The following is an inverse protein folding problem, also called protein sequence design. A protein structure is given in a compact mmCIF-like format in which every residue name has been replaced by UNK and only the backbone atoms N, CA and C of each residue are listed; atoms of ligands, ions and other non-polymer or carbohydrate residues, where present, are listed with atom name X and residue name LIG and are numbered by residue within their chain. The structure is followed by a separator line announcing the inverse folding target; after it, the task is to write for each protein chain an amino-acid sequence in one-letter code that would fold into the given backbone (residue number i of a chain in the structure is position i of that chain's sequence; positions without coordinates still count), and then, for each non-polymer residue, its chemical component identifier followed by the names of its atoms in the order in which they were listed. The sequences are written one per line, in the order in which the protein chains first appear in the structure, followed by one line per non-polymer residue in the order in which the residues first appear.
data_IF_682232741193
#
_entry.id   IF_682232741193
#
_cell.length_a   1.000
_cell.length_b   1.000
_cell.length_c   1.000
_cell.angle_alpha   90.00
_cell.angle_beta   90.00
_cell.angle_gamma   90.00
#
_symmetry.space_group_name_H-M   'P 1'
#
loop_
_entity.id
_entity.type
_entity.pdbx_description
1 polymer ?
#
# COMPACT_ATOMS: atom_id res chain seq x y z
N UNK A 1 -11.37 33.47 -18.22
CA UNK A 1 -12.56 32.89 -18.17
C UNK A 1 -11.83 31.71 -16.65
N UNK A 2 -12.26 31.72 -15.76
CA UNK A 2 -12.10 30.74 -14.69
C UNK A 2 -11.75 29.48 -14.96
N UNK A 3 -10.91 28.51 -14.72
CA UNK A 3 -11.00 27.44 -14.86
C UNK A 3 -11.84 26.49 -13.94
N UNK A 4 -12.04 26.18 -14.55
CA UNK A 4 -13.04 25.17 -13.36
C UNK A 4 -12.08 24.70 -12.26
N UNK A 5 -12.55 24.91 -10.95
CA UNK A 5 -12.27 23.78 -10.19
C UNK A 5 -12.50 22.44 -10.53
N UNK A 6 -11.43 22.04 -10.90
CA UNK A 6 -11.22 20.45 -11.04
C UNK A 6 -11.29 19.37 -9.54
N UNK A 7 -11.93 19.40 -8.97
CA UNK A 7 -11.65 18.83 -7.51
C UNK A 7 -10.47 17.81 -8.02
N UNK A 8 -9.66 18.04 -6.70
CA UNK A 8 -8.46 17.35 -6.74
C UNK A 8 -8.98 15.46 -6.60
N UNK A 9 -7.70 14.79 -6.74
CA UNK A 9 -8.02 13.13 -6.70
C UNK A 9 -8.65 12.82 -5.44
N UNK A 10 -8.49 13.47 -4.48
CA UNK A 10 -8.95 12.96 -2.90
C UNK A 10 -9.65 14.03 -2.63
N UNK A 11 -10.48 14.94 -2.91
CA UNK A 11 -10.98 15.68 -2.54
C UNK A 11 -11.09 15.79 -1.22
N UNK A 12 -10.41 16.42 -0.58
CA UNK A 12 -9.79 16.48 0.96
C UNK A 12 -10.86 18.16 1.18
N UNK A 13 -11.18 18.96 0.52
CA UNK A 13 -11.69 19.87 0.48
C UNK A 13 -13.08 20.46 0.97
N UNK A 14 -14.63 19.05 0.74
CA UNK A 14 -15.31 19.22 1.73
C UNK A 14 -15.81 18.61 2.31
N UNK A 15 -15.25 17.68 2.72
CA UNK A 15 -15.89 16.83 3.96
C UNK A 15 -14.34 16.47 4.83
N UNK A 16 -13.26 17.50 5.51
CA UNK A 16 -12.09 16.93 5.98
C UNK A 16 -12.16 16.52 7.48
N UNK A 17 -13.50 16.08 8.15
CA UNK A 17 -13.68 15.03 8.93
C UNK A 17 -14.97 14.43 8.69
N UNK A 18 -15.44 13.81 7.22
CA UNK A 18 -16.02 13.10 7.27
C UNK A 18 -17.40 13.75 6.54
N UNK A 19 -18.53 12.77 6.36
CA UNK A 19 -19.62 13.39 5.67
C UNK A 19 -20.76 12.92 7.02
N UNK A 20 -21.72 13.82 6.70
CA UNK A 20 -22.71 13.57 8.12
C UNK A 20 -23.69 12.41 8.04
N UNK A 21 -24.91 12.19 8.52
CA UNK A 21 -25.83 11.16 8.03
C UNK A 21 -26.54 11.71 6.42
N UNK A 22 -26.80 10.90 5.75
CA UNK A 22 -27.38 10.76 4.32
C UNK A 22 -28.60 11.86 4.07
N UNK A 23 -29.38 11.51 5.14
CA UNK A 23 -30.40 12.51 4.81
C UNK A 23 -30.25 14.28 5.24
N UNK A 24 -29.54 14.57 6.31
CA UNK A 24 -29.11 15.61 6.63
C UNK A 24 -27.92 16.48 5.63
N UNK A 25 -26.82 15.65 4.68
CA UNK A 25 -26.16 15.75 3.55
C UNK A 25 -26.62 16.02 2.90
N UNK A 26 -27.40 15.18 2.09
CA UNK A 26 -28.26 15.40 0.82
C UNK A 26 -29.85 15.65 0.71
N UNK A 27 -30.53 15.85 2.23
CA UNK A 27 -31.92 16.12 2.11
C UNK A 27 -32.72 15.28 1.45
N UNK A 28 -31.95 13.74 0.66
CA UNK A 28 -32.86 13.00 0.42
C UNK A 28 -33.32 11.44 1.03
N UNK A 29 -34.11 10.58 0.81
CA UNK A 29 -33.82 9.54 1.62
C UNK A 29 -32.40 8.81 0.44
N UNK A 30 -31.80 7.83 1.07
CA UNK A 30 -30.67 6.93 0.84
C UNK A 30 -31.28 6.36 -0.24
N UNK A 31 -30.35 6.07 -1.85
CA UNK A 31 -30.61 5.19 -2.44
C UNK A 31 -30.79 3.78 -2.12
N UNK A 32 -31.43 2.61 -2.89
CA UNK A 32 -31.26 1.06 -2.91
C UNK A 32 -30.44 0.98 -3.49
N UNK A 33 -29.27 0.72 -2.31
CA UNK A 33 -27.88 0.35 -3.04
C UNK A 33 -27.01 -0.80 -1.90
N UNK A 34 -27.26 -2.45 -2.47
CA UNK A 34 -26.37 -2.75 -1.47
C UNK A 34 -24.85 -3.07 -0.92
N UNK A 35 -24.10 -1.95 -1.77
CA UNK A 35 -22.71 -0.98 -1.35
C UNK A 35 -22.96 -0.32 -0.35
N UNK A 36 -24.21 0.32 0.41
CA UNK A 36 -24.20 0.91 1.29
C UNK A 36 -24.38 0.18 2.75
N UNK A 37 -23.66 1.04 3.62
CA UNK A 37 -23.96 0.40 4.87
C UNK A 37 -25.13 1.36 5.69
N UNK A 38 -25.94 0.75 6.35
CA UNK A 38 -27.53 1.27 6.89
C UNK A 38 -26.94 2.37 8.10
N UNK A 39 -25.94 1.74 8.79
CA UNK A 39 -25.34 2.38 9.90
C UNK A 39 -24.20 3.70 9.44
N UNK A 40 -23.98 3.64 8.13
CA UNK A 40 -22.80 4.88 8.24
C UNK A 40 -24.18 6.26 7.62
N UNK A 41 -25.51 5.59 6.81
CA UNK A 41 -25.97 6.53 6.39
C UNK A 41 -26.91 7.02 7.38
N UNK A 42 -26.90 6.64 8.56
CA UNK A 42 -28.12 6.92 9.87
C UNK A 42 -27.13 7.88 10.71
N UNK A 43 -25.74 7.96 10.66
CA UNK A 43 -24.98 8.08 11.63
C UNK A 43 -24.15 8.92 11.21
N UNK A 44 -23.42 8.79 9.84
CA UNK A 44 -22.52 9.65 9.36
C UNK A 44 -21.34 8.46 9.20
N UNK A 45 -20.15 9.11 7.91
CA UNK A 45 -19.08 8.31 7.98
C UNK A 45 -18.09 9.25 8.14
N UNK A 46 -16.84 8.75 9.24
CA UNK A 46 -15.97 9.50 9.70
C UNK A 46 -14.76 8.76 9.18
N UNK A 47 -14.83 7.67 8.62
CA UNK A 47 -13.60 7.06 8.08
C UNK A 47 -12.81 7.76 7.21
N UNK A 48 -11.29 7.21 7.09
CA UNK A 48 -10.46 7.83 6.40
C UNK A 48 -10.35 7.06 5.27
N UNK A 49 -11.09 6.94 4.52
CA UNK A 49 -12.02 6.94 2.66
C UNK A 49 -11.54 8.08 1.83
N UNK A 50 -11.28 7.75 0.43
CA UNK A 50 -11.94 8.89 -0.31
C UNK A 50 -13.46 9.35 -0.45
N UNK A 51 -13.88 9.98 -1.02
CA UNK A 51 -15.39 10.40 -0.82
C UNK A 51 -16.20 9.54 -1.22
N UNK A 52 -15.60 9.23 -3.11
CA UNK A 52 -16.29 8.06 -3.42
C UNK A 52 -16.79 6.98 -2.76
N UNK A 53 -16.02 6.70 -1.57
CA UNK A 53 -16.12 5.50 -0.80
C UNK A 53 -17.00 5.57 0.32
N UNK A 54 -17.48 6.80 0.58
CA UNK A 54 -18.20 7.28 1.86
C UNK A 54 -19.50 6.37 1.94
N UNK A 55 -19.81 5.82 2.95
CA UNK A 55 -21.22 5.23 3.60
C UNK A 55 -20.95 4.22 2.89
N UNK A 56 -19.51 3.45 1.44
CA UNK A 56 -19.92 1.80 1.25
C UNK A 56 -19.80 1.17 2.76
N UNK A 57 -20.04 0.09 2.61
CA UNK A 57 -19.36 -1.18 3.27
C UNK A 57 -18.38 -1.43 3.29
N UNK A 58 -17.44 -1.91 4.36
CA UNK A 58 -16.03 -2.10 3.80
C UNK A 58 -15.78 -3.27 2.84
N UNK A 59 -16.70 -4.18 2.70
CA UNK A 59 -16.51 -5.32 2.06
C UNK A 59 -16.85 -4.46 0.43
N UNK A 60 -17.63 -3.98 0.34
CA UNK A 60 -18.30 -3.13 -0.81
C UNK A 60 -16.63 -1.96 -1.78
N UNK A 61 -16.00 -1.97 -0.74
CA UNK A 61 -14.76 -0.97 -1.27
C UNK A 61 -13.38 -1.98 -1.33
N UNK A 62 -13.20 -2.75 -0.49
CA UNK A 62 -12.30 -4.31 -0.74
C UNK A 62 -12.87 -4.35 -2.43
N UNK A 63 -13.66 -4.79 -2.77
CA UNK A 63 -14.03 -5.37 -3.73
C UNK A 63 -14.28 -4.48 -5.22
N UNK A 64 -14.27 -3.22 -4.74
CA UNK A 64 -14.16 -2.22 -5.98
C UNK A 64 -12.65 -2.25 -6.13
N UNK A 65 -11.54 -1.87 -5.22
CA UNK A 65 -10.62 -1.77 -4.85
C UNK A 65 -9.82 -3.27 -5.96
N UNK A 66 -10.33 -4.48 -5.60
CA UNK A 66 -9.52 -5.08 -6.33
C UNK A 66 -10.04 -5.42 -7.52
N UNK A 67 -10.76 -4.63 -8.31
CA UNK A 67 -10.93 -4.64 -9.31
C UNK A 67 -9.93 -3.64 -10.39
N UNK A 68 -8.89 -3.28 -9.66
CA UNK A 68 -8.16 -2.68 -9.92
C UNK A 68 -6.70 -2.46 -9.30
N UNK A 69 -6.61 -3.24 -8.78
CA UNK A 69 -5.25 -3.90 -7.61
C UNK A 69 -4.37 -3.91 -9.22
N UNK A 70 -3.09 -3.04 -8.51
CA UNK A 70 -2.16 -3.60 -9.46
C UNK A 70 -1.40 -5.11 -8.98
N UNK A 71 -0.54 -5.16 -9.68
CA UNK A 71 -0.09 -7.18 -9.90
C UNK A 71 1.43 -6.89 -9.28
N UNK A 72 1.67 -6.11 -8.86
CA UNK A 72 2.93 -5.75 -7.20
C UNK A 72 2.22 -6.28 -6.20
N UNK A 73 3.36 -6.78 -5.15
CA UNK A 73 3.41 -7.25 -3.85
C UNK A 73 4.72 -6.40 -3.35
N UNK A 74 3.84 -6.51 -1.75
CA UNK A 74 5.24 -5.57 -0.99
C UNK A 74 5.40 -6.89 -0.25
N UNK A 75 6.52 -7.22 0.53
CA UNK A 75 6.88 -7.64 1.56
C UNK A 75 7.67 -7.42 2.67
N UNK A 76 7.73 -7.04 4.30
CA UNK A 76 8.10 -6.29 5.22
C UNK A 76 8.66 -7.28 6.34
N UNK A 77 10.11 -7.45 6.42
CA UNK A 77 10.35 -8.26 7.64
C UNK A 77 10.13 -7.68 9.10
N UNK A 78 9.58 -8.94 9.89
CA UNK A 78 8.97 -8.21 10.97
C UNK A 78 10.17 -9.38 12.15
N UNK A 79 10.87 -9.38 12.57
CA UNK A 79 11.91 -9.97 13.45
C UNK A 79 12.12 -9.20 14.67
N UNK A 80 12.08 -8.13 14.72
CA UNK A 80 12.21 -7.44 15.70
C UNK A 80 11.61 -5.87 15.67
N UNK A 81 12.11 -4.74 15.40
CA UNK A 81 11.15 -3.69 15.61
C UNK A 81 9.91 -3.17 14.53
N UNK A 82 8.78 -3.05 14.74
CA UNK A 82 7.68 -3.44 13.47
C UNK A 82 7.02 -1.63 13.32
N UNK A 83 7.81 -0.78 13.85
CA UNK A 83 7.36 0.68 13.35
C UNK A 83 7.03 1.24 11.95
N UNK A 84 7.55 0.76 11.19
CA UNK A 84 7.18 0.85 9.51
C UNK A 84 6.33 0.18 8.71
N UNK A 85 5.34 -1.04 9.58
CA UNK A 85 4.79 -1.91 8.99
C UNK A 85 3.27 -1.35 8.92
N UNK A 86 2.90 -0.21 9.22
CA UNK A 86 1.72 0.33 9.34
C UNK A 86 2.04 1.44 8.10
N UNK A 87 2.96 1.66 8.03
CA UNK A 87 3.58 3.12 7.13
C UNK A 87 3.51 2.29 5.60
N UNK A 88 4.03 0.95 5.61
CA UNK A 88 3.89 0.35 4.35
C UNK A 88 2.97 -0.42 4.43
N UNK A 89 1.61 -0.90 4.77
CA UNK A 89 0.12 -1.31 4.67
C UNK A 89 -0.51 -0.06 4.07
N UNK A 90 -0.18 1.10 5.09
CA UNK A 90 -0.74 2.40 4.32
C UNK A 90 -0.47 2.96 2.88
N UNK A 91 0.99 2.62 3.06
CA UNK A 91 1.44 3.25 1.54
C UNK A 91 0.68 2.10 0.65
N UNK A 92 0.79 0.94 0.33
CA UNK A 92 0.50 -0.44 -0.44
C UNK A 92 -0.88 -0.04 -0.59
N UNK A 93 -1.89 0.19 0.20
CA UNK A 93 -3.46 0.78 0.25
C UNK A 93 -3.61 1.87 -0.97
N UNK A 94 -2.70 2.88 -0.67
CA UNK A 94 -2.72 4.18 -1.51
C UNK A 94 -2.07 3.63 -3.48
N UNK A 95 -1.41 2.97 -3.18
CA UNK A 95 -0.72 2.47 -4.35
C UNK A 95 -2.16 1.32 -4.63
N UNK A 96 -2.79 0.74 -4.32
CA UNK A 96 -3.77 -0.53 -4.70
C UNK A 96 -2.85 -1.73 -5.03
N UNK A 97 -1.29 -1.78 -4.15
CA UNK A 97 -0.68 -2.93 -4.48
C UNK A 97 -1.88 -4.52 -3.85
N UNK A 98 -1.57 -5.43 -4.73
CA UNK A 98 -2.10 -6.81 -4.62
C UNK A 98 -2.50 -7.05 -3.20
N UNK A 99 -1.20 -6.90 -2.72
CA UNK A 99 -1.05 -7.64 -1.65
C UNK A 99 0.11 -6.83 -0.61
N UNK A 100 -0.02 -7.39 1.05
CA UNK A 100 1.20 -6.65 1.92
C UNK A 100 1.46 -8.10 2.45
N UNK A 101 2.66 -8.37 2.18
CA UNK A 101 3.28 -9.64 3.20
C UNK A 101 4.10 -9.32 4.81
N UNK A 102 3.77 -9.96 5.55
CA UNK A 102 4.45 -9.31 7.04
C UNK A 102 4.97 -11.00 7.02
N UNK A 103 6.21 -11.01 7.15
CA UNK A 103 7.48 -12.20 7.13
C UNK A 103 8.16 -12.31 8.88
N UNK A 104 7.74 -13.02 9.44
CA UNK A 104 8.13 -13.30 10.60
C UNK A 104 7.14 -13.37 11.81
N UNK A 105 7.55 -12.21 12.64
CA UNK A 105 6.46 -12.16 13.55
C UNK A 105 5.12 -11.83 13.10
N UNK A 106 3.71 -12.49 14.00
CA UNK A 106 2.18 -12.41 13.42
C UNK A 106 1.97 -10.81 13.54
N UNK A 107 2.25 -10.55 15.06
CA UNK A 107 1.80 -9.21 15.38
C UNK A 107 2.72 -8.22 14.91
N UNK A 108 2.04 -6.89 14.87
CA UNK A 108 2.88 -5.82 14.19
C UNK A 108 2.05 -4.51 14.71
N UNK A 109 2.43 -3.73 14.74
CA UNK A 109 2.02 -2.16 15.62
C UNK A 109 1.42 -1.39 14.28
N UNK A 110 -0.24 -1.65 14.34
CA UNK A 110 -0.78 -0.93 13.14
C UNK A 110 -1.49 0.35 13.52
N UNK A 111 -0.81 1.08 14.09
CA UNK A 111 -0.85 2.80 14.27
C UNK A 111 -0.99 3.71 13.18
N UNK A 112 0.65 2.79 12.15
CA UNK A 112 1.52 3.79 10.77
C UNK A 112 0.01 3.54 9.90
N UNK A 113 -0.87 2.53 10.06
CA UNK A 113 -2.17 2.13 8.55
C UNK A 113 -2.97 3.00 8.74
N UNK A 114 -3.17 3.74 9.95
CA UNK A 114 -4.31 4.67 10.06
C UNK A 114 -5.74 4.07 9.92
N UNK A 115 -5.94 2.32 10.23
CA UNK A 115 -6.94 1.99 9.56
C UNK A 115 -6.91 0.95 8.44
N UNK A 116 -6.23 1.23 7.20
CA UNK A 116 -6.20 0.79 6.20
C UNK A 116 -5.92 -0.47 5.81
N UNK A 117 -5.11 -1.41 7.06
CA UNK A 117 -5.04 -2.83 6.89
C UNK A 117 -6.61 -3.39 6.64
N UNK A 118 -7.54 -2.95 7.01
CA UNK A 118 -8.88 -3.83 6.74
C UNK A 118 -9.51 -3.73 5.20
N UNK A 119 -8.55 -2.31 4.45
CA UNK A 119 -8.97 -2.59 3.03
C UNK A 119 -8.06 -3.21 2.09
N UNK A 120 -7.22 -3.50 2.66
CA UNK A 120 -5.49 -4.27 2.00
C UNK A 120 -5.50 -6.22 2.25
N UNK A 121 -5.22 -6.36 1.67
CA UNK A 121 -4.96 -8.31 1.51
C UNK A 121 -3.51 -8.26 2.11
N UNK A 122 -3.59 -8.93 3.69
CA UNK A 122 -2.35 -9.13 4.55
C UNK A 122 -2.31 -10.37 4.57
N UNK A 123 -1.50 -10.67 4.17
CA UNK A 123 -0.76 -12.27 4.16
C UNK A 123 0.77 -12.58 5.22
N UNK A 124 0.76 -13.53 5.61
CA UNK A 124 1.89 -14.20 6.71
C UNK A 124 2.48 -14.85 6.92
N UNK A 125 3.87 -14.56 6.51
CA UNK A 125 4.55 -15.96 6.37
C UNK A 125 5.41 -15.72 7.70
N UNK A 126 5.67 -17.15 7.85
CA UNK A 126 6.56 -17.26 9.38
C UNK A 126 7.85 -17.07 9.18
N UNK A 127 8.46 -17.37 7.63
CA UNK A 127 10.08 -17.08 7.27
C UNK A 127 10.11 -16.39 5.90
N UNK A 128 11.46 -16.38 5.44
CA UNK A 128 11.32 -15.93 4.00
C UNK A 128 11.20 -16.93 2.93
N UNK A 129 11.52 -18.69 3.70
CA UNK A 129 11.37 -19.82 2.57
C UNK A 129 9.96 -19.79 2.11
N UNK A 130 8.46 -19.70 2.91
CA UNK A 130 7.36 -19.34 2.68
C UNK A 130 7.29 -18.39 1.97
N UNK A 131 7.53 -17.32 2.16
CA UNK A 131 7.40 -16.31 0.98
C UNK A 131 7.99 -16.59 -0.18
N UNK A 132 8.87 -16.89 -0.44
CA UNK A 132 9.68 -17.34 -1.80
C UNK A 132 8.93 -18.37 -2.34
N UNK A 133 8.07 -19.40 -1.39
CA UNK A 133 6.87 -20.44 -2.66
C UNK A 133 6.12 -19.73 -2.50
N UNK A 134 5.30 -18.84 -1.80
CA UNK A 134 4.30 -17.92 -2.82
C UNK A 134 4.55 -17.51 -4.04
N UNK A 135 5.61 -16.66 -3.53
CA UNK A 135 6.21 -15.66 -4.45
C UNK A 135 6.00 -16.84 -6.25
N UNK A 136 7.00 -17.71 -5.90
CA UNK A 136 7.10 -18.75 -6.81
C UNK A 136 5.80 -19.06 -7.54
N UNK A 137 4.72 -19.46 -6.61
CA UNK A 137 3.42 -20.07 -6.95
C UNK A 137 2.62 -19.06 -7.47
N UNK A 138 2.88 -17.71 -7.18
CA UNK A 138 1.89 -16.39 -8.08
C UNK A 138 2.38 -15.66 -8.80
N UNK A 139 3.90 -16.59 -9.82
CA UNK A 139 5.09 -16.16 -10.67
C UNK A 139 5.19 -14.24 -10.18
N UNK A 140 5.86 -14.23 -9.23
CA UNK A 140 6.24 -12.59 -8.91
C UNK A 140 8.10 -13.15 -8.64
N UNK A 141 8.37 -12.24 -9.58
CA UNK A 141 9.77 -11.62 -9.59
C UNK A 141 10.23 -10.91 -7.67
N UNK A 142 10.61 -11.66 -7.25
CA UNK A 142 11.43 -10.93 -5.76
C UNK A 142 12.30 -9.48 -6.18
N UNK A 143 11.96 -8.75 -5.70
CA UNK A 143 13.33 -7.84 -5.70
C UNK A 143 13.36 -7.38 -4.54
N UNK A 144 14.34 -7.50 -3.83
CA UNK A 144 15.16 -6.97 -2.63
C UNK A 144 15.61 -5.41 -2.86
N UNK A 145 14.73 -4.62 -1.86
CA UNK A 145 15.07 -2.86 -1.88
C UNK A 145 16.25 -2.53 -0.70
N UNK A 146 17.72 -2.73 -0.97
CA UNK A 146 18.30 -2.61 0.02
C UNK A 146 19.85 -2.06 -0.42
N UNK A 147 20.64 -1.49 0.12
CA UNK A 147 21.60 -0.42 0.35
C UNK A 147 23.04 -1.14 0.30
N UNK A 148 23.02 -2.10 -0.56
CA UNK A 148 24.20 -3.31 -0.25
C UNK A 148 24.93 -3.38 -1.68
N UNK A 149 26.26 -3.89 -1.65
CA UNK A 149 27.16 -3.68 -2.36
C UNK A 149 26.82 -4.87 -3.81
N UNK A 150 26.77 -4.47 -5.00
CA UNK A 150 26.03 -4.88 -6.24
C UNK A 150 24.54 -4.82 -6.14
N UNK A 151 23.70 -3.52 -5.53
CA UNK A 151 22.43 -3.58 -5.89
C UNK A 151 22.51 -2.27 -6.99
N UNK A 152 21.27 -2.55 -7.83
CA UNK A 152 21.16 -1.45 -8.79
C UNK A 152 20.76 0.23 -8.49
N UNK A 153 20.97 0.90 -8.61
CA UNK A 153 20.10 2.42 -8.73
C UNK A 153 18.67 1.81 -9.07
N UNK A 154 17.59 2.10 -8.18
CA UNK A 154 16.30 1.58 -7.84
C UNK A 154 15.93 3.41 -9.43
N UNK A 155 16.50 4.49 -9.53
CA UNK A 155 16.24 5.43 -10.68
C UNK A 155 16.35 4.44 -12.13
N UNK A 156 17.32 3.57 -12.25
CA UNK A 156 17.98 3.12 -13.68
C UNK A 156 17.25 2.27 -13.59
N UNK A 157 16.70 1.08 -12.91
CA UNK A 157 16.20 -0.04 -12.66
C UNK A 157 14.90 -0.04 -13.25
N UNK A 158 14.88 -1.44 -14.62
CA UNK A 158 13.19 -1.54 -14.37
C UNK A 158 13.05 -2.67 -13.76
N UNK A 159 11.66 -2.23 -12.75
CA UNK A 159 11.23 -3.41 -12.05
C UNK A 159 10.11 -4.02 -13.06
N UNK A 160 10.42 -5.36 -12.61
CA UNK A 160 9.46 -6.42 -13.37
C UNK A 160 7.70 -5.84 -12.83
N UNK A 161 6.83 -5.74 -14.06
CA UNK A 161 5.27 -6.18 -13.47
C UNK A 161 4.66 -6.68 -12.30
N UNK A 162 4.95 -7.64 -12.85
CA UNK A 162 4.54 -9.07 -11.64
C UNK A 162 5.93 -9.16 -10.96
N UNK A 163 6.09 -8.45 -9.69
CA UNK A 163 6.74 -8.24 -8.71
C UNK A 163 6.25 -8.44 -7.24
N UNK A 164 7.32 -9.15 -6.57
CA UNK A 164 7.38 -8.82 -4.29
C UNK A 164 8.64 -7.45 -4.24
N UNK A 165 8.33 -6.70 -4.13
CA UNK A 165 9.17 -5.86 -3.48
C UNK A 165 9.43 -6.06 -1.41
N UNK A 166 10.72 -6.78 -1.82
CA UNK A 166 10.77 -6.96 -0.48
C UNK A 166 12.17 -5.86 0.30
N UNK A 167 11.47 -5.64 1.62
CA UNK A 167 12.13 -4.63 2.82
C UNK A 167 12.19 -5.75 3.53
N UNK A 168 13.61 -5.40 3.86
CA UNK A 168 14.42 -5.83 5.26
C UNK A 168 14.06 -5.23 6.42
N UNK A 169 14.08 -5.31 7.79
CA UNK A 169 14.30 -4.78 8.79
C UNK A 169 15.11 -3.68 8.89
N UNK A 170 14.43 -2.75 9.64
CA UNK A 170 15.69 -1.09 9.74
C UNK A 170 16.76 -2.10 10.64
N UNK A 171 18.32 -1.72 10.25
CA UNK A 171 19.27 -2.17 11.13
C UNK A 171 20.12 -3.18 10.53
N UNK A 172 20.07 -4.14 10.40
CA UNK A 172 20.54 -5.56 9.72
C UNK A 172 20.66 -5.77 8.40
N UNK A 173 19.24 -4.78 7.42
CA UNK A 173 18.85 -4.64 6.10
C UNK A 173 17.93 -6.31 6.05
N UNK A 174 18.04 -6.65 4.76
CA UNK A 174 17.57 -7.71 3.90
C UNK A 174 18.43 -9.16 4.53
N UNK A 175 17.31 -10.01 5.20
CA UNK A 175 18.54 -11.26 5.28
C UNK A 175 18.67 -12.12 4.64
N UNK A 176 20.39 -12.63 4.40
CA UNK A 176 21.25 -13.20 3.27
C UNK A 176 20.49 -14.28 2.49
N UNK A 177 19.23 -15.11 3.13
CA UNK A 177 18.48 -15.79 2.09
C UNK A 177 17.46 -14.93 1.40
N UNK A 178 17.19 -14.17 1.70
CA UNK A 178 16.44 -13.07 1.00
C UNK A 178 17.08 -12.32 -0.16
N UNK A 179 18.34 -12.02 0.02
CA UNK A 179 19.25 -11.46 -0.93
C UNK A 179 19.95 -12.71 -2.06
N UNK A 180 20.10 -13.41 -1.56
CA UNK A 180 20.43 -14.70 -2.53
C UNK A 180 19.38 -15.24 -3.75
N UNK A 181 17.82 -15.03 -2.49
CA UNK A 181 17.06 -15.62 -3.79
C UNK A 181 16.20 -14.48 -4.60
N UNK A 182 16.76 -13.24 -4.30
CA UNK A 182 16.15 -11.70 -5.00
C UNK A 182 16.62 -12.18 -5.92
N UNK A 183 16.21 -11.81 -7.86
CA UNK A 183 16.26 -11.66 -8.81
C UNK A 183 17.16 -10.91 -9.08
N UNK A 184 16.69 -9.57 -8.58
CA UNK A 184 16.96 -8.58 -8.60
C UNK A 184 17.11 -7.66 -7.03
N UNK A 185 18.78 -6.81 -6.93
CA UNK A 185 18.63 -5.97 -5.54
C UNK A 185 18.73 -4.57 -6.07
N UNK A 186 17.67 -3.73 -5.84
CA UNK A 186 17.80 -2.37 -5.94
C UNK A 186 18.14 -1.46 -4.60
N UNK A 187 18.52 -0.42 -5.42
CA UNK A 187 18.85 0.76 -3.66
C UNK A 187 18.43 1.82 -4.39
N UNK A 188 17.59 2.70 -3.50
CA UNK A 188 18.04 4.35 -3.39
C UNK A 188 18.82 4.85 -3.60
N UNK A 189 19.27 5.44 -4.61
CA UNK A 189 20.19 6.52 -4.78
C UNK A 189 20.34 7.90 -3.66
N UNK A 190 21.69 7.77 -2.47
CA UNK A 190 21.72 9.07 -1.48
C UNK A 190 23.07 9.42 -1.85
N UNK A 191 22.65 10.70 -2.02
CA UNK A 191 23.92 11.98 -1.76
C UNK A 191 24.24 12.90 -0.90
N UNK A 192 23.18 11.94 1.10
CA UNK A 192 23.57 12.76 2.09
C UNK A 192 24.08 11.46 2.97
N UNK A 193 24.74 12.52 3.89
CA UNK A 193 25.35 11.83 5.04
C UNK A 193 25.24 10.46 5.54
N UNK A 194 24.06 10.32 6.03
CA UNK A 194 23.26 8.82 6.41
C UNK A 194 23.47 7.85 5.63
N UNK A 195 23.58 6.73 6.36
CA UNK A 195 23.57 5.05 5.86
C UNK A 195 22.93 4.75 5.19
N UNK A 196 21.38 5.13 5.50
CA UNK A 196 20.01 4.37 5.41
C UNK A 196 19.45 5.36 5.27
N UNK A 197 17.60 5.26 4.39
CA UNK A 197 16.26 5.87 4.29
C UNK A 197 15.73 4.89 5.56
N UNK A 198 14.69 5.50 6.17
CA UNK A 198 13.67 4.57 6.75
C UNK A 198 12.86 3.96 5.99
N UNK A 199 12.43 2.71 6.66
CA UNK A 199 12.16 1.36 5.68
C UNK A 199 10.93 1.60 5.07
N UNK A 200 10.16 2.20 5.92
CA UNK A 200 8.39 2.55 5.44
C UNK A 200 8.66 4.18 3.96
N UNK A 201 9.46 4.96 4.31
CA UNK A 201 10.02 5.65 2.73
C UNK A 201 10.40 5.12 1.81
N UNK A 202 11.53 3.97 2.16
CA UNK A 202 12.23 3.53 1.04
C UNK A 202 11.08 2.77 0.05
N UNK A 203 10.07 1.93 1.10
CA UNK A 203 8.82 1.26 0.31
C UNK A 203 8.31 2.21 -0.14
N UNK A 204 7.84 3.39 0.22
CA UNK A 204 6.97 4.20 -0.72
C UNK A 204 7.69 4.75 -2.00
N UNK A 205 8.74 5.40 -1.94
CA UNK A 205 9.65 5.11 -2.80
C UNK A 205 10.08 3.99 -4.15
N UNK A 206 9.89 2.93 -3.52
CA UNK A 206 10.10 1.53 -4.54
C UNK A 206 8.63 1.61 -5.26
N UNK A 207 7.66 1.50 -4.33
CA UNK A 207 5.94 1.42 -5.03
C UNK A 207 6.03 2.29 -6.06
N UNK A 208 6.11 4.26 -5.58
CA UNK A 208 6.03 4.91 -6.35
C UNK A 208 6.95 4.29 -7.97
N UNK A 209 7.82 3.89 -7.81
CA UNK A 209 8.71 3.65 -8.99
C UNK A 209 8.05 2.42 -9.86
N UNK A 210 7.51 1.70 -9.53
CA UNK A 210 7.11 0.98 -9.98
C UNK A 210 5.64 1.71 -10.40
N UNK A 211 4.58 2.22 -9.73
CA UNK A 211 3.39 3.07 -10.36
C UNK A 211 4.01 4.01 -11.79
N UNK A 212 4.99 4.52 -11.22
CA UNK A 212 5.81 5.68 -12.48
C UNK A 212 5.73 4.89 -14.10
N UNK A 213 6.40 3.42 -13.67
CA UNK A 213 6.60 2.59 -15.17
C UNK A 213 5.34 1.65 -15.57
N UNK A 214 4.40 1.41 -14.68
CA UNK A 214 3.36 0.64 -14.84
C UNK A 214 1.99 0.70 -14.79
N UNK A 215 1.55 1.97 -13.95
CA UNK A 215 0.22 1.99 -13.87
C UNK A 215 -0.46 3.16 -14.69
N UNK A 216 -1.73 2.93 -14.94
CA UNK A 216 -2.34 3.78 -16.08
C UNK A 216 -2.71 5.43 -14.89
N UNK A 217 -1.96 6.07 -15.02
CA UNK A 217 -2.45 7.70 -14.10
C UNK A 217 -3.55 7.79 -14.63
N UNK A 218 -4.68 7.55 -15.49
CA UNK A 218 -5.61 8.43 -15.66
C UNK A 218 -6.83 7.62 -14.98
N UNK A 219 -6.40 6.25 -13.92
CA UNK A 219 -7.61 5.70 -13.20
C UNK A 219 -7.13 6.19 -11.83
N UNK A 220 -5.88 7.02 -11.77
CA UNK A 220 -6.03 7.25 -10.06
C UNK A 220 -7.13 7.99 -9.83
N UNK A 221 -8.06 7.91 -8.66
CA UNK A 221 -8.90 8.90 -7.50
C UNK A 221 -7.78 9.87 -8.02
#
# INVERSE_FOLDING_TARGET
MAGADLPGPTEWGEHPHGVGPWVAEYGTPAPDDPRLDPELLANGDRRNVVDAYRYWTRDAIVADIDRRRHTFHVAIENFGHDANIGTVVRTANAFAAAAVHIVGRRRWNRRGAMVTDRYQHIEHHTGIPELLEYATRHDLTVVAVDNVAGSVPLETAELPRRCLLLFGQEGPGVTEDAKHAAALTVSIAQFGSTRSINAGVAAGIAMHAWIRSHADLTTSW
#
